data_IF_180022509969
#
_entry.id   IF_180022509969
#
_cell.length_a   1.000
_cell.length_b   1.000
_cell.length_c   1.000
_cell.angle_alpha   90.00
_cell.angle_beta   90.00
_cell.angle_gamma   90.00
#
_symmetry.space_group_name_H-M   'P 1'
#
loop_
_entity.id
_entity.type
_entity.pdbx_description
1 polymer ?
#
# COMPACT_ATOMS: atom_id res chain seq x y z
N UNK A 1 10.04 10.93 0.41
CA UNK A 1 9.64 10.89 1.77
C UNK A 1 8.38 9.53 2.21
N UNK A 2 7.81 10.07 0.88
CA UNK A 2 6.69 8.45 1.60
C UNK A 2 6.63 7.02 1.67
N UNK A 3 8.17 6.63 0.95
CA UNK A 3 8.77 5.61 1.43
C UNK A 3 9.54 5.41 2.73
N UNK A 4 9.83 6.69 3.27
CA UNK A 4 10.55 6.73 4.70
C UNK A 4 9.27 6.15 5.73
N UNK A 5 7.62 6.79 6.02
CA UNK A 5 6.72 6.80 6.56
C UNK A 5 6.32 5.23 6.04
N UNK A 6 6.44 4.71 4.84
CA UNK A 6 6.04 3.13 4.99
C UNK A 6 6.94 2.34 5.75
N UNK A 7 8.13 2.63 5.51
CA UNK A 7 9.50 1.91 6.45
C UNK A 7 8.78 1.72 7.87
N UNK A 8 8.83 3.03 8.30
CA UNK A 8 8.47 3.71 9.48
C UNK A 8 7.26 3.21 10.50
N UNK A 9 6.28 2.75 9.33
CA UNK A 9 5.12 2.08 9.76
C UNK A 9 4.76 0.86 9.50
N UNK A 10 5.87 0.02 9.41
CA UNK A 10 6.18 -1.45 9.31
C UNK A 10 5.73 -2.07 7.99
N UNK A 11 5.75 -1.40 6.27
CA UNK A 11 5.67 -1.62 5.70
C UNK A 11 6.92 -2.31 4.85
N UNK A 12 6.70 -3.24 4.22
CA UNK A 12 8.22 -4.27 3.44
C UNK A 12 7.79 -3.85 1.78
N UNK A 13 8.99 -3.11 1.08
CA UNK A 13 8.97 -3.44 -0.12
C UNK A 13 8.62 -5.15 -0.87
N UNK A 14 7.66 -5.69 -1.84
CA UNK A 14 7.74 -6.79 -2.22
C UNK A 14 7.65 -6.57 -3.96
N UNK A 15 8.51 -7.49 -4.67
CA UNK A 15 8.43 -7.19 -5.98
C UNK A 15 7.68 -8.81 -6.39
N UNK A 16 6.50 -8.48 -6.61
CA UNK A 16 5.92 -8.79 -7.19
C UNK A 16 6.30 -9.61 -8.87
N UNK A 17 6.14 -11.39 -9.18
CA UNK A 17 6.88 -11.51 -10.05
C UNK A 17 5.73 -11.50 -11.74
N UNK A 18 4.50 -10.80 -11.55
CA UNK A 18 3.74 -10.69 -12.61
C UNK A 18 3.47 -9.23 -12.55
N UNK A 19 3.77 -8.41 -12.28
CA UNK A 19 3.61 -6.69 -12.50
C UNK A 19 4.31 -5.95 -14.07
N UNK A 20 4.81 -7.22 -14.87
CA UNK A 20 4.78 -6.59 -16.08
C UNK A 20 4.28 -5.97 -16.81
N UNK A 21 3.27 -4.98 -16.31
CA UNK A 21 2.06 -4.24 -17.09
C UNK A 21 2.05 -2.57 -16.53
N UNK A 22 2.21 -2.63 -14.85
CA UNK A 22 2.51 -1.51 -14.21
C UNK A 22 3.37 -1.15 -13.84
N UNK A 23 4.17 -0.43 -14.62
CA UNK A 23 5.64 0.37 -13.55
C UNK A 23 5.35 0.90 -12.30
N UNK A 24 5.61 0.59 -11.06
CA UNK A 24 5.76 0.76 -9.82
C UNK A 24 6.35 -0.21 -8.47
N UNK A 25 6.37 0.38 -7.36
CA UNK A 25 7.03 -0.40 -6.01
C UNK A 25 5.57 -0.82 -5.16
N UNK A 26 5.50 -1.96 -4.72
CA UNK A 26 4.56 -2.26 -4.13
C UNK A 26 4.83 -1.91 -2.11
N UNK A 27 3.98 -1.94 -1.42
CA UNK A 27 4.59 -2.28 0.20
C UNK A 27 3.58 -3.20 0.64
N UNK A 28 4.22 -3.71 1.70
CA UNK A 28 2.94 -4.62 1.96
C UNK A 28 3.21 -4.50 3.80
N UNK A 29 1.89 -4.45 4.19
CA UNK A 29 2.00 -4.98 5.84
C UNK A 29 1.15 -5.62 6.23
N UNK A 30 1.23 -6.92 6.73
CA UNK A 30 1.10 -8.03 7.07
C UNK A 30 0.46 -7.56 8.20
N UNK A 31 -0.91 -8.05 8.40
CA UNK A 31 -1.48 -7.85 9.82
C UNK A 31 -2.51 -9.26 10.47
N UNK A 32 -2.51 -8.92 11.48
CA UNK A 32 -3.33 -10.73 12.04
C UNK A 32 -4.66 -11.45 11.13
N UNK A 33 -5.24 -10.16 10.76
CA UNK A 33 -6.33 -10.43 10.16
C UNK A 33 -6.38 -10.34 8.75
N UNK A 34 -6.03 -9.37 8.33
CA UNK A 34 -5.89 -8.72 6.97
C UNK A 34 -4.32 -8.15 6.58
N UNK A 35 -3.90 -8.23 5.18
CA UNK A 35 -3.12 -7.63 4.68
C UNK A 35 -3.27 -6.27 4.24
N UNK A 36 -2.31 -5.08 4.55
CA UNK A 36 -2.05 -3.86 3.89
C UNK A 36 -1.47 -3.84 2.61
N UNK A 37 -2.10 -3.37 1.39
CA UNK A 37 -0.43 -3.66 0.20
C UNK A 37 -1.23 -1.83 -0.39
N UNK A 38 0.39 -1.66 -0.08
CA UNK A 38 0.12 0.21 -1.11
C UNK A 38 0.89 -0.21 -2.20
N UNK A 39 0.68 0.48 -3.26
CA UNK A 39 1.38 0.40 -4.56
C UNK A 39 1.31 2.05 -5.09
N UNK A 40 2.22 1.78 -5.89
CA UNK A 40 2.68 3.28 -6.24
C UNK A 40 3.49 3.22 -7.98
N UNK A 41 2.89 3.72 -8.57
CA UNK A 41 2.68 3.32 -9.56
C UNK A 41 4.21 4.60 -10.10
N UNK A 42 5.01 4.18 -10.64
CA UNK A 42 6.26 4.65 -11.86
C UNK A 42 5.36 6.57 -12.38
N UNK A 43 4.88 6.15 -12.78
CA UNK A 43 4.05 7.76 -13.63
C UNK A 43 2.90 8.15 -12.97
N UNK A 44 2.42 7.63 -12.40
CA UNK A 44 1.02 8.44 -11.50
C UNK A 44 1.51 9.20 -9.93
N UNK A 45 0.73 10.28 -10.06
CA UNK A 45 0.99 11.00 -8.49
C UNK A 45 0.35 10.33 -7.17
N UNK A 46 -0.74 9.10 -7.73
CA UNK A 46 -1.60 8.92 -7.15
C UNK A 46 -0.87 7.75 -6.53
N UNK A 47 -1.39 7.17 -5.12
CA UNK A 47 -0.94 6.07 -4.81
C UNK A 47 -2.43 4.91 -4.60
N UNK A 48 -2.42 3.74 -4.94
CA UNK A 48 -3.98 2.81 -4.38
C UNK A 48 -3.31 2.21 -2.83
N UNK A 49 -4.37 2.09 -1.65
CA UNK A 49 -4.16 1.29 -1.25
C UNK A 49 -4.98 -0.08 -0.90
N UNK A 50 -4.93 -1.05 -0.43
CA UNK A 50 -5.58 -2.36 -0.84
C UNK A 50 -5.65 -3.20 0.71
N UNK A 51 -6.67 -3.63 0.98
CA UNK A 51 -6.96 -4.03 2.44
C UNK A 51 -7.57 -5.28 2.07
N UNK A 52 -7.41 -6.64 2.85
CA UNK A 52 -7.93 -8.11 2.65
C UNK A 52 -6.75 -8.72 2.66
N UNK A 53 -6.82 -9.77 1.54
CA UNK A 53 -5.79 -10.93 0.98
C UNK A 53 -4.65 -10.54 0.37
N UNK A 54 -3.87 -10.97 0.39
CA UNK A 54 -2.29 -10.17 -0.35
C UNK A 54 -2.53 -10.32 -2.16
N UNK A 55 -3.44 -11.21 -2.07
CA UNK A 55 -3.38 -11.56 -3.72
C UNK A 55 -4.62 -10.53 -3.86
N UNK A 56 -5.81 -10.62 -3.52
CA UNK A 56 -7.28 -10.42 -3.36
C UNK A 56 -7.31 -9.25 -2.99
N UNK A 57 -6.88 -8.06 -1.99
CA UNK A 57 -7.48 -7.18 -1.53
C UNK A 57 -8.28 -6.20 -1.97
N UNK A 58 -8.72 -5.22 -1.41
CA UNK A 58 -9.64 -4.72 -1.56
C UNK A 58 -9.33 -3.41 -1.45
N UNK A 59 -9.90 -2.60 -2.69
CA UNK A 59 -8.86 -1.02 -3.41
C UNK A 59 -9.97 -0.25 -1.91
N UNK A 60 -8.86 0.62 -0.93
CA UNK A 60 -9.80 1.01 -0.18
C UNK A 60 -9.72 2.84 -0.21
N UNK A 61 -8.39 2.95 -1.08
CA UNK A 61 -8.40 4.24 -1.08
C UNK A 61 -7.11 4.40 -2.32
N UNK A 62 -7.52 5.43 -3.39
CA UNK A 62 -6.91 5.77 -4.31
C UNK A 62 -6.41 7.28 -4.31
N UNK A 63 -5.31 7.82 -4.36
CA UNK A 63 -5.33 9.35 -4.35
C UNK A 63 -3.73 9.99 -4.08
N UNK A 64 -3.45 11.20 -3.75
CA UNK A 64 -2.40 11.71 -3.91
C UNK A 64 -1.33 11.11 -2.58
N UNK A 65 -0.27 11.00 -2.42
CA UNK A 65 0.81 10.29 -1.92
C UNK A 65 1.04 11.20 -0.97
N UNK A 66 0.68 11.94 -1.11
CA UNK A 66 0.89 13.71 0.26
C UNK A 66 -0.23 13.01 1.39
N UNK A 67 -1.31 12.79 0.82
CA UNK A 67 -2.51 12.49 1.80
C UNK A 67 -2.13 11.20 2.20
N UNK A 68 -1.58 10.32 2.00
CA UNK A 68 -1.45 8.65 2.19
C UNK A 68 -0.64 8.71 3.84
N UNK A 69 -0.11 9.73 4.01
CA UNK A 69 0.76 9.85 5.24
C UNK A 69 -0.36 9.79 6.49
N UNK A 70 -2.30 10.07 5.99
CA UNK A 70 -2.72 9.60 7.11
C UNK A 70 -3.34 8.31 6.40
N UNK A 71 -2.80 7.24 6.05
CA UNK A 71 -3.25 5.81 5.68
C UNK A 71 -2.84 5.02 7.34
N UNK A 72 -1.74 5.49 8.25
CA UNK A 72 -1.89 5.15 9.60
C UNK A 72 -3.01 4.76 9.95
N UNK A 73 -3.89 5.35 9.72
CA UNK A 73 -5.49 5.49 10.51
C UNK A 73 -5.95 3.85 9.88
N UNK A 74 -5.81 3.90 8.23
CA UNK A 74 -6.43 2.90 7.83
C UNK A 74 -6.22 1.53 8.61
N UNK A 75 -5.07 1.34 8.98
CA UNK A 75 -4.37 0.37 9.56
C UNK A 75 -4.65 -0.42 11.03
N UNK A 76 -5.17 0.90 11.38
CA UNK A 76 -5.79 1.34 13.30
C UNK A 76 -7.69 1.01 13.14
N UNK A 77 -8.38 0.80 11.88
CA UNK A 77 -9.44 0.68 12.08
C UNK A 77 -10.35 -0.95 11.82
N UNK A 78 -9.98 -1.27 13.34
CA UNK A 78 -10.39 -2.41 14.27
C UNK A 78 -11.57 -2.10 14.20
N UNK A 79 -12.72 -2.67 13.27
CA UNK A 79 -13.85 -2.96 14.14
C UNK A 79 -13.98 -4.15 14.50
#
# INVERSE_FOLDING_TARGET
>A
MLTVQLIEAGFYEVNWPNTEVVGGVTYVRPGVRESVRVFLPTDACEVEVYAGDLQNGRLVYRGPAAEAAQLRYLANRTN
#
